data_IF_869177365777
#
_entry.id   IF_869177365777
#
_cell.length_a   1.000
_cell.length_b   1.000
_cell.length_c   1.000
_cell.angle_alpha   90.00
_cell.angle_beta   90.00
_cell.angle_gamma   90.00
#
_symmetry.space_group_name_H-M   'P 1'
#
loop_
_entity.id
_entity.type
_entity.pdbx_description
1 polymer ?
#
# COMPACT_ATOMS: atom_id res chain seq x y z
N UNK A 1 -5.70 -17.75 -15.31
CA UNK A 1 -5.21 -17.13 -13.92
C UNK A 1 -4.68 -18.13 -13.26
N UNK A 2 -3.39 -18.57 -12.51
CA UNK A 2 -3.35 -19.03 -11.56
C UNK A 2 -3.91 -18.72 -10.35
N UNK A 3 -4.54 -19.83 -9.45
CA UNK A 3 -4.84 -19.80 -8.30
C UNK A 3 -4.63 -18.34 -6.94
N UNK A 4 -3.12 -18.40 -7.05
CA UNK A 4 -2.40 -17.20 -6.52
C UNK A 4 -2.77 -15.75 -7.08
N UNK A 5 -2.81 -15.52 -8.63
CA UNK A 5 -3.12 -14.38 -9.22
C UNK A 5 -4.26 -13.88 -8.51
N UNK A 6 -5.54 -15.08 -9.00
CA UNK A 6 -7.00 -15.09 -8.27
C UNK A 6 -7.19 -14.43 -7.02
N UNK A 7 -6.36 -15.14 -6.31
CA UNK A 7 -6.25 -14.78 -4.88
C UNK A 7 -5.62 -13.20 -4.91
N UNK A 8 -4.42 -13.16 -5.17
CA UNK A 8 -3.97 -11.65 -5.18
C UNK A 8 -5.38 -10.57 -5.36
N UNK A 9 -5.60 -10.70 -6.63
CA UNK A 9 -6.74 -10.06 -7.18
C UNK A 9 -7.97 -10.17 -6.49
N UNK A 10 -8.52 -10.94 -6.09
CA UNK A 10 -9.50 -11.10 -4.87
C UNK A 10 -9.46 -10.68 -3.54
N UNK A 11 -7.86 -10.43 -2.78
CA UNK A 11 -7.63 -9.83 -1.56
C UNK A 11 -7.63 -8.14 -1.66
N UNK A 12 -6.88 -8.02 -3.30
CA UNK A 12 -6.48 -6.27 -3.64
C UNK A 12 -7.67 -5.95 -3.93
N UNK A 13 -8.56 -6.55 -4.75
CA UNK A 13 -9.57 -5.79 -5.42
C UNK A 13 -11.11 -5.76 -4.04
N UNK A 14 -10.98 -7.25 -3.34
CA UNK A 14 -11.95 -7.16 -2.31
C UNK A 14 -11.87 -6.58 -0.79
N UNK A 15 -10.59 -5.99 -0.77
CA UNK A 15 -10.32 -5.87 0.15
C UNK A 15 -10.74 -4.09 0.58
N UNK A 16 -10.91 -3.27 -0.80
CA UNK A 16 -10.83 -1.96 -1.19
C UNK A 16 -12.34 -1.54 -0.01
N UNK A 17 -13.03 -2.11 -0.97
CA UNK A 17 -14.41 -2.15 0.25
C UNK A 17 -14.80 -2.32 2.16
N UNK A 18 -14.38 -3.13 2.19
CA UNK A 18 -14.49 -3.43 3.45
C UNK A 18 -12.91 -2.75 4.44
N UNK A 19 -12.41 -2.35 4.13
CA UNK A 19 -10.86 -1.29 4.59
C UNK A 19 -11.52 0.02 4.68
N UNK A 20 -12.21 0.65 3.63
CA UNK A 20 -12.90 1.70 3.48
C UNK A 20 -14.19 2.07 4.54
N UNK A 21 -14.96 1.27 4.75
CA UNK A 21 -15.93 1.20 5.02
C UNK A 21 -16.05 1.18 6.73
N UNK A 22 -14.62 0.47 6.87
CA UNK A 22 -13.76 -0.12 8.49
C UNK A 22 -13.39 1.67 8.93
N UNK A 23 -12.35 1.86 8.05
CA UNK A 23 -12.18 2.84 8.10
C UNK A 23 -12.84 4.21 8.02
N UNK A 24 -13.83 4.59 7.24
CA UNK A 24 -14.81 5.81 7.38
C UNK A 24 -15.85 5.57 8.82
N UNK A 25 -16.04 4.49 9.25
CA UNK A 25 -16.35 3.94 10.70
C UNK A 25 -15.40 4.63 11.52
N UNK A 26 -14.59 3.94 11.72
CA UNK A 26 -13.49 4.84 13.05
C UNK A 26 -13.65 5.77 12.64
N UNK A 27 -12.57 7.03 11.74
CA UNK A 27 -12.52 8.24 11.48
C UNK A 27 -13.79 9.17 11.41
N UNK A 28 -14.96 8.49 10.78
CA UNK A 28 -16.19 9.05 11.36
C UNK A 28 -16.97 9.30 12.59
N UNK A 29 -16.52 8.64 13.19
CA UNK A 29 -16.76 8.27 14.60
C UNK A 29 -15.90 9.63 15.50
N UNK A 30 -14.47 9.48 15.47
CA UNK A 30 -13.58 10.54 16.13
C UNK A 30 -14.38 11.61 15.82
N UNK A 31 -14.54 12.22 14.45
CA UNK A 31 -14.95 13.56 13.91
C UNK A 31 -16.53 14.09 14.10
N UNK A 32 -17.23 12.72 14.22
CA UNK A 32 -18.53 12.93 14.52
C UNK A 32 -19.03 13.51 16.34
N UNK A 33 -18.42 12.56 16.85
CA UNK A 33 -18.56 11.86 18.47
C UNK A 33 -17.41 12.20 19.11
N UNK A 34 -16.28 12.22 19.10
CA UNK A 34 -15.06 12.21 19.29
C UNK A 34 -14.57 11.30 20.35
N UNK A 35 -13.34 11.10 21.02
CA UNK A 35 -12.93 9.42 22.09
C UNK A 35 -14.89 8.95 22.88
N UNK A 36 -15.37 8.21 22.38
CA UNK A 36 -16.60 7.61 22.59
C UNK A 36 -16.36 6.06 22.46
N UNK A 37 -16.83 5.61 23.08
CA UNK A 37 -16.66 3.94 23.22
C UNK A 37 -17.27 3.31 21.93
N UNK A 38 -18.02 3.97 21.46
CA UNK A 38 -18.90 3.90 19.58
C UNK A 38 -17.59 3.43 18.77
N UNK A 39 -16.55 4.13 18.96
CA UNK A 39 -15.59 3.63 17.48
C UNK A 39 -15.36 2.43 17.25
N UNK A 40 -15.26 1.16 17.73
CA UNK A 40 -15.15 0.15 17.63
C UNK A 40 -16.08 -0.59 16.59
N UNK A 41 -17.39 -0.16 17.43
CA UNK A 41 -18.85 -0.84 16.73
C UNK A 41 -19.35 -0.45 15.77
N UNK A 42 -18.85 1.16 15.55
CA UNK A 42 -19.18 1.71 13.86
C UNK A 42 -18.15 1.17 12.95
N UNK A 43 -17.00 1.27 13.37
CA UNK A 43 -15.74 0.52 12.74
C UNK A 43 -15.91 -0.98 12.08
N UNK A 44 -16.61 -1.90 13.35
CA UNK A 44 -16.95 -2.99 13.25
C UNK A 44 -18.51 -3.34 11.98
N UNK A 45 -19.14 -2.47 12.13
CA UNK A 45 -20.60 -2.55 10.85
C UNK A 45 -20.16 -1.72 10.01
N UNK A 46 -18.96 -0.81 9.59
CA UNK A 46 -18.53 -0.75 8.38
C UNK A 46 -17.68 -2.05 7.73
N UNK A 47 -17.08 -2.55 8.20
CA UNK A 47 -16.30 -3.94 8.03
C UNK A 47 -17.20 -4.77 7.45
N UNK A 48 -18.47 -5.01 8.25
CA UNK A 48 -19.49 -5.99 7.44
C UNK A 48 -20.37 -5.53 6.97
N UNK A 49 -20.19 -4.00 6.57
CA UNK A 49 -20.87 -3.75 5.74
C UNK A 49 -20.42 -4.06 3.98
N UNK A 50 -19.09 -3.32 4.48
CA UNK A 50 -18.29 -3.67 2.83
C UNK A 50 -17.76 -4.86 2.82
N UNK A 51 -17.88 -6.14 3.87
CA UNK A 51 -18.01 -7.43 3.09
C UNK A 51 -19.09 -7.77 2.41
N UNK A 52 -20.34 -7.50 2.88
CA UNK A 52 -21.41 -7.47 2.42
C UNK A 52 -21.29 -7.09 0.92
N UNK A 53 -20.89 -6.06 0.45
CA UNK A 53 -20.86 -5.34 -0.41
C UNK A 53 -19.85 -5.78 -1.60
N UNK A 54 -18.90 -6.05 -0.88
CA UNK A 54 -17.40 -7.10 -1.87
C UNK A 54 -18.63 -8.19 -2.14
N UNK A 55 -19.06 -9.03 -1.58
CA UNK A 55 -19.15 -10.44 -1.40
C UNK A 55 -20.54 -10.43 -2.57
N UNK A 56 -21.32 -8.93 -3.26
CA UNK A 56 -22.48 -8.82 -3.94
C UNK A 56 -22.13 -8.36 -5.24
N UNK A 57 -21.42 -7.39 -4.98
CA UNK A 57 -21.25 -6.06 -6.28
C UNK A 57 -19.72 -6.27 -6.86
N UNK A 58 -18.73 -6.62 -6.25
CA UNK A 58 -17.37 -6.66 -6.81
C UNK A 58 -17.28 -8.30 -7.14
N UNK A 59 -17.65 -9.19 -6.46
CA UNK A 59 -17.29 -10.53 -7.38
C UNK A 59 -17.07 -10.96 -8.70
N UNK A 60 -17.70 -9.98 -9.36
CA UNK A 60 -17.76 -10.04 -10.86
C UNK A 60 -16.20 -9.30 -11.71
N UNK A 61 -16.05 -8.40 -10.67
CA UNK A 61 -15.06 -7.84 -11.29
C UNK A 61 -13.41 -7.94 -10.61
N UNK A 62 -13.57 -8.89 -9.16
CA UNK A 62 -12.40 -8.99 -9.10
C UNK A 62 -11.20 -10.31 -9.87
N UNK A 63 -11.73 -10.47 -11.20
CA UNK A 63 -11.23 -11.27 -12.17
C UNK A 63 -10.17 -10.35 -12.79
N UNK A 64 -10.27 -8.38 -12.70
CA UNK A 64 -9.92 -8.03 -13.79
C UNK A 64 -8.70 -6.84 -12.90
N UNK A 65 -8.28 -7.49 -11.97
CA UNK A 65 -6.43 -6.60 -11.66
C UNK A 65 -5.86 -6.53 -13.05
N UNK A 66 -5.51 -7.59 -13.43
CA UNK A 66 -4.19 -8.00 -14.75
C UNK A 66 -4.38 -6.86 -16.16
N UNK A 67 -6.17 -6.82 -16.19
CA UNK A 67 -6.68 -6.55 -17.42
C UNK A 67 -7.08 -5.56 -17.19
N UNK A 68 -6.49 -4.61 -16.34
CA UNK A 68 -6.72 -3.02 -15.85
C UNK A 68 -5.52 -2.45 -16.61
N UNK A 69 -5.97 -0.64 -16.50
CA UNK A 69 -5.47 0.08 -17.15
C UNK A 69 -4.30 0.59 -16.50
N UNK A 70 -2.94 1.08 -16.98
CA UNK A 70 -2.07 1.85 -15.98
C UNK A 70 -2.69 2.77 -15.14
N UNK A 71 -3.29 4.03 -15.40
CA UNK A 71 -4.67 4.90 -14.58
C UNK A 71 -5.23 4.16 -13.33
N UNK A 72 -5.75 2.93 -13.72
CA UNK A 72 -6.60 2.22 -12.36
C UNK A 72 -5.38 1.45 -11.57
N UNK A 73 -4.47 1.47 -11.93
CA UNK A 73 -3.65 0.34 -11.19
C UNK A 73 -2.91 1.37 -10.40
N UNK A 74 -2.52 2.81 -10.93
CA UNK A 74 -1.73 3.67 -9.95
C UNK A 74 -3.38 4.27 -9.01
N UNK A 75 -4.52 4.85 -9.88
CA UNK A 75 -5.57 4.76 -8.63
C UNK A 75 -5.58 4.03 -7.44
N UNK A 76 -5.18 2.42 -7.34
CA UNK A 76 -5.53 1.89 -6.79
C UNK A 76 -4.31 1.79 -6.02
N UNK A 77 -3.32 2.08 -5.98
CA UNK A 77 -1.72 1.91 -5.67
C UNK A 77 -2.10 3.48 -4.37
N UNK A 78 -2.79 4.46 -4.91
CA UNK A 78 -3.13 5.69 -4.79
C UNK A 78 -3.82 5.17 -3.26
N UNK A 79 -5.01 4.75 -3.38
CA UNK A 79 -6.13 4.32 -2.66
C UNK A 79 -5.51 3.71 -1.30
N UNK A 80 -4.94 2.34 -1.65
CA UNK A 80 -4.42 1.94 -0.75
C UNK A 80 -3.57 2.41 0.20
N UNK A 81 -2.16 3.49 -0.78
CA UNK A 81 -1.49 4.21 0.28
C UNK A 81 -2.17 5.08 1.28
N UNK A 82 -2.98 5.74 0.61
CA UNK A 82 -4.38 6.57 1.98
C UNK A 82 -4.76 5.70 2.87
N UNK A 83 -4.88 4.47 2.20
CA UNK A 83 -5.99 3.83 3.80
C UNK A 83 -5.05 2.84 4.65
N UNK A 84 -3.91 2.61 4.08
CA UNK A 84 -2.67 2.03 5.47
C UNK A 84 -2.16 3.33 5.98
N UNK A 85 -1.83 4.58 5.17
CA UNK A 85 -1.30 6.02 5.67
C UNK A 85 -2.09 6.04 6.85
N UNK A 86 -3.55 6.09 6.64
CA UNK A 86 -4.82 6.23 7.52
C UNK A 86 -4.88 5.55 8.60
N UNK A 87 -5.18 4.20 8.60
CA UNK A 87 -4.81 2.94 9.53
C UNK A 87 -3.62 2.85 10.39
N UNK A 88 -2.70 3.35 10.28
CA UNK A 88 -1.44 3.82 10.67
C UNK A 88 -0.74 5.23 11.36
N UNK A 89 -1.85 5.83 11.45
CA UNK A 89 -1.97 6.92 11.79
C UNK A 89 -1.22 8.11 11.81
N UNK A 90 -1.07 8.37 10.12
CA UNK A 90 0.26 8.44 9.26
C UNK A 90 1.63 8.01 9.31
N UNK A 91 1.79 6.76 9.64
CA UNK A 91 2.98 6.44 9.58
C UNK A 91 3.42 5.81 8.20
N UNK A 92 4.40 6.22 7.72
CA UNK A 92 4.69 5.76 6.27
C UNK A 92 5.30 4.46 5.66
N UNK A 93 6.06 4.01 7.00
CA UNK A 93 6.55 2.17 6.71
C UNK A 93 5.45 1.26 6.46
N UNK A 94 4.26 1.32 6.90
CA UNK A 94 3.68 -0.03 6.21
C UNK A 94 3.41 0.12 4.84
N UNK A 95 3.69 1.26 4.30
CA UNK A 95 2.64 1.94 2.96
C UNK A 95 4.23 0.55 1.62
N UNK A 96 5.08 0.29 2.29
CA UNK A 96 6.09 -0.66 1.63
C UNK A 96 5.08 -1.75 0.55
N UNK A 97 3.88 -1.96 1.62
CA UNK A 97 3.43 -3.08 0.83
C UNK A 97 2.44 -2.45 -0.07
N UNK A 98 2.26 -1.64 -0.83
CA UNK A 98 1.94 -1.49 -2.00
C UNK A 98 3.40 -1.54 -2.77
N UNK A 99 3.87 -0.95 -2.89
CA UNK A 99 4.73 -0.91 -3.83
C UNK A 99 5.04 -2.50 -3.89
N UNK A 100 5.72 -3.50 -3.08
CA UNK A 100 5.91 -4.60 -3.20
C UNK A 100 4.02 -5.42 -4.09
N UNK A 101 3.43 -5.14 -3.66
CA UNK A 101 2.22 -5.65 -4.01
C UNK A 101 2.09 -4.87 -5.99
N UNK A 102 2.16 -4.09 -5.92
CA UNK A 102 2.07 -3.27 -7.46
C UNK A 102 3.18 -3.69 -7.94
N UNK A 103 4.63 -4.58 -7.56
CA UNK A 103 5.96 -4.68 -8.58
C UNK A 103 4.97 -5.94 -8.81
N UNK A 104 4.69 -6.59 -7.46
CA UNK A 104 4.51 -8.36 -8.04
C UNK A 104 2.91 -8.56 -9.10
N UNK A 105 2.34 -7.00 -8.89
CA UNK A 105 1.14 -7.26 -10.19
C UNK A 105 1.66 -7.24 -11.77
N UNK A 106 2.68 -5.72 -11.64
CA UNK A 106 3.11 -5.25 -13.00
C UNK A 106 4.04 -7.05 -13.41
N UNK A 107 5.04 -7.22 -12.48
CA UNK A 107 6.02 -8.28 -13.16
C UNK A 107 5.21 -9.58 -13.08
N UNK A 108 3.85 -9.91 -12.62
CA UNK A 108 3.08 -10.76 -13.90
C UNK A 108 2.66 -10.55 -14.59
N UNK A 109 1.81 -9.38 -15.03
CA UNK A 109 1.56 -8.88 -16.14
C UNK A 109 2.77 -8.76 -17.75
N UNK A 110 3.41 -9.09 -17.44
CA UNK A 110 4.50 -9.49 -18.59
C UNK A 110 5.11 -10.80 -18.31
N UNK A 111 4.76 -11.81 -17.40
CA UNK A 111 5.42 -13.17 -17.41
C UNK A 111 4.72 -13.90 -18.31
N UNK A 112 5.17 -14.05 -19.47
CA UNK A 112 5.11 -15.18 -20.77
C UNK A 112 5.77 -14.09 -21.73
N UNK A 113 6.02 -13.16 -22.24
CA UNK A 113 6.41 -12.41 -23.46
C UNK A 113 8.23 -12.08 -22.95
N UNK A 114 8.83 -13.41 -23.70
CA UNK A 114 9.68 -13.38 -23.65
C UNK A 114 10.68 -12.34 -24.57
N UNK A 115 9.92 -11.67 -25.46
CA UNK A 115 10.21 -11.00 -27.16
C UNK A 115 9.90 -9.20 -26.38
N UNK A 116 9.32 -8.90 -25.14
CA UNK A 116 9.16 -8.07 -24.52
C UNK A 116 9.79 -7.46 -23.45
N UNK A 117 11.16 -7.72 -23.11
CA UNK A 117 11.95 -7.80 -21.92
C UNK A 117 12.01 -6.05 -22.15
N UNK A 118 12.49 -5.34 -22.83
CA UNK A 118 12.09 -4.00 -22.72
C UNK A 118 11.09 -3.07 -22.05
N UNK A 119 9.98 -3.55 -22.51
CA UNK A 119 8.57 -2.53 -22.49
C UNK A 119 8.44 -3.18 -20.57
N UNK A 120 8.37 -4.33 -20.65
CA UNK A 120 8.46 -5.18 -19.33
C UNK A 120 9.17 -4.43 -17.80
N UNK A 121 10.43 -3.96 -18.48
CA UNK A 121 11.40 -3.28 -17.39
C UNK A 121 11.19 -1.88 -17.17
N UNK A 122 10.72 -1.09 -18.61
CA UNK A 122 9.86 0.02 -18.19
C UNK A 122 9.11 0.18 -17.77
N UNK A 123 7.92 -1.08 -18.03
CA UNK A 123 6.86 -0.51 -17.26
C UNK A 123 6.77 -1.09 -15.68
N UNK A 124 7.81 -1.66 -14.82
CA UNK A 124 8.16 -2.10 -13.83
C UNK A 124 8.86 -0.68 -13.45
N UNK A 125 9.72 0.00 -13.70
CA UNK A 125 10.08 1.12 -13.59
C UNK A 125 9.44 2.29 -13.29
N UNK A 126 8.41 2.28 -13.82
CA UNK A 126 7.43 3.27 -13.58
C UNK A 126 6.74 3.14 -12.50
N UNK A 127 6.24 1.77 -11.98
CA UNK A 127 5.77 1.19 -11.16
C UNK A 127 5.92 1.44 -9.73
N UNK A 128 7.81 1.53 -9.54
CA UNK A 128 8.31 1.65 -8.74
C UNK A 128 8.81 3.15 -8.65
N UNK A 129 9.21 4.19 -9.75
CA UNK A 129 9.05 5.82 -9.47
C UNK A 129 7.12 6.37 -8.79
N UNK A 130 6.31 5.10 -9.55
CA UNK A 130 5.11 5.54 -8.75
C UNK A 130 5.05 5.50 -7.48
N UNK A 131 5.24 4.01 -7.00
CA UNK A 131 5.08 3.80 -5.44
C UNK A 131 5.92 4.65 -4.52
N UNK A 132 7.28 4.47 -5.29
CA UNK A 132 8.29 5.79 -4.67
C UNK A 132 7.66 7.11 -4.64
N UNK A 133 7.33 7.35 -5.49
CA UNK A 133 6.42 9.33 -5.58
C UNK A 133 4.99 9.19 -4.26
N UNK A 134 4.46 8.77 -4.26
CA UNK A 134 3.11 8.45 -3.51
C UNK A 134 3.83 8.22 -1.91
N UNK A 135 4.57 7.24 -1.60
CA UNK A 135 5.85 7.21 -0.28
C UNK A 135 6.24 8.53 -0.47
N UNK A 136 7.04 9.13 -1.05
CA UNK A 136 7.96 10.45 -0.81
C UNK A 136 7.03 11.48 -0.23
N UNK A 137 5.27 11.47 -1.17
CA UNK A 137 5.36 12.36 -0.73
C UNK A 137 4.56 12.30 0.95
N UNK A 138 4.03 11.14 1.06
CA UNK A 138 3.26 10.91 2.80
C UNK A 138 4.47 11.09 3.17
N UNK A 139 5.97 10.80 3.15
CA UNK A 139 7.07 10.89 3.95
C UNK A 139 7.09 12.62 4.30
N UNK A 140 7.10 13.51 3.22
CA UNK A 140 6.95 15.11 3.46
C UNK A 140 5.65 15.39 4.20
N UNK A 141 4.79 14.88 4.06
CA UNK A 141 3.32 14.82 4.85
C UNK A 141 3.45 14.55 6.06
N UNK A 142 3.95 13.74 6.66
CA UNK A 142 4.82 12.91 7.84
C UNK A 142 5.71 13.96 8.51
N UNK A 143 6.48 14.31 7.54
CA UNK A 143 7.83 14.89 8.26
C UNK A 143 7.12 16.71 8.86
N UNK A 144 6.20 17.00 7.80
CA UNK A 144 5.45 18.29 7.91
C UNK A 144 4.37 18.34 9.09
N UNK A 145 3.97 17.11 9.23
CA UNK A 145 3.28 17.15 10.45
C UNK A 145 4.14 16.82 11.76
N UNK A 146 5.20 16.17 11.51
CA UNK A 146 5.66 16.12 12.71
C UNK A 146 6.62 17.20 13.56
N UNK A 147 7.18 17.93 12.29
CA UNK A 147 7.84 19.02 12.33
C UNK A 147 7.27 20.43 12.94
N UNK A 148 5.73 20.53 12.46
CA UNK A 148 5.10 21.25 13.22
C UNK A 148 4.23 21.37 14.44
N UNK A 149 4.49 19.89 15.22
CA UNK A 149 3.78 19.19 16.02
C UNK A 149 4.83 19.99 17.42
N UNK A 150 4.54 20.77 18.17
CA UNK A 150 5.10 21.07 19.41
C UNK A 150 5.65 20.37 20.13
N UNK A 151 4.64 18.96 20.63
CA UNK A 151 5.01 18.47 21.59
C UNK A 151 5.59 16.96 21.39
N UNK A 152 6.43 17.30 19.80
CA UNK A 152 7.50 15.46 18.93
C UNK A 152 8.38 15.39 20.01
N UNK A 153 9.33 16.65 20.68
CA UNK A 153 10.08 15.29 21.16
C UNK A 153 10.34 14.61 22.30
N UNK A 154 8.59 15.04 23.42
CA UNK A 154 8.93 14.22 24.58
C UNK A 154 7.50 13.40 24.17
N UNK A 155 7.22 12.97 22.97
CA UNK A 155 6.07 12.19 22.22
C UNK A 155 7.29 11.22 21.78
N UNK A 156 8.11 11.41 20.86
CA UNK A 156 9.40 11.02 20.61
C UNK A 156 10.23 9.83 21.47
N UNK A 157 10.43 10.31 22.31
CA UNK A 157 11.09 9.84 23.37
C UNK A 157 10.55 8.85 24.17
N UNK A 158 9.34 9.41 24.44
CA UNK A 158 8.49 8.09 25.28
C UNK A 158 7.70 7.13 24.52
N UNK A 159 7.82 7.10 23.61
CA UNK A 159 7.64 5.84 22.03
C UNK A 159 8.86 5.26 21.92
N UNK A 160 9.63 5.57 21.96
CA UNK A 160 11.40 4.80 21.22
C UNK A 160 11.87 4.57 22.74
N UNK A 161 11.71 5.18 24.23
CA UNK A 161 12.14 4.75 25.40
C UNK A 161 13.63 5.25 25.09
N UNK A 162 13.92 6.44 25.05
CA UNK A 162 15.01 7.53 24.70
C UNK A 162 15.81 7.82 26.56
N UNK A 163 16.67 7.69 26.75
CA UNK A 163 16.64 7.97 27.69
C UNK A 163 17.10 9.43 28.18
N UNK A 164 17.09 10.63 27.13
CA UNK A 164 17.36 12.08 26.93
C UNK A 164 15.95 11.95 25.95
N UNK A 165 15.89 13.86 25.80
CA UNK A 165 14.53 14.25 24.66
C UNK A 165 15.35 14.71 23.87
N UNK A 166 14.92 13.78 22.39
CA UNK A 166 15.73 14.30 21.15
C UNK A 166 15.62 15.76 20.78
N UNK A 167 16.51 16.12 20.19
CA UNK A 167 16.67 17.63 19.65
C UNK A 167 15.96 17.63 18.40
N UNK A 168 15.55 19.20 18.39
CA UNK A 168 14.80 18.92 16.73
C UNK A 168 15.45 19.20 16.07
N UNK A 169 16.80 19.34 15.81
CA UNK A 169 18.27 18.70 14.76
C UNK A 169 18.07 17.66 14.80
N UNK A 170 18.21 16.41 15.38
CA UNK A 170 18.53 14.86 15.44
C UNK A 170 17.18 14.28 14.94
N UNK A 171 15.80 15.09 14.94
CA UNK A 171 14.54 14.62 14.03
C UNK A 171 14.43 15.04 13.04
N UNK A 172 15.25 16.15 12.86
CA UNK A 172 15.01 16.56 11.15
C UNK A 172 16.46 15.49 10.56
N UNK A 173 17.39 14.91 11.36
CA UNK A 173 18.09 14.39 10.37
C UNK A 173 17.38 13.02 10.36
N UNK A 174 16.70 12.30 11.33
CA UNK A 174 16.71 11.15 11.60
C UNK A 174 15.51 10.93 10.61
N UNK A 175 14.76 12.01 10.63
CA UNK A 175 13.13 12.29 9.27
C UNK A 175 13.56 12.24 8.09
N UNK A 176 15.07 12.83 7.87
CA UNK A 176 15.54 13.06 6.43
C UNK A 176 15.90 11.48 5.61
N UNK A 177 16.83 11.32 6.86
CA UNK A 177 17.66 10.28 6.22
C UNK A 177 16.35 8.93 6.53
N UNK A 178 15.81 8.92 7.32
CA UNK A 178 15.00 7.92 7.41
C UNK A 178 13.63 7.64 6.33
N UNK A 179 13.31 8.53 5.73
CA UNK A 179 12.38 8.93 4.79
C UNK A 179 13.18 8.56 3.58
N UNK A 180 14.34 9.28 3.16
CA UNK A 180 15.15 8.84 1.77
C UNK A 180 15.65 7.62 1.75
N UNK A 181 16.02 6.73 2.31
CA UNK A 181 15.82 5.31 3.14
C UNK A 181 14.69 4.17 2.79
N UNK A 182 13.71 5.10 3.11
CA UNK A 182 12.25 4.36 3.37
C UNK A 182 11.70 4.34 1.42
N UNK A 183 12.66 5.14 0.57
CA UNK A 183 11.82 5.97 -0.08
C UNK A 183 12.90 5.01 -1.17
N UNK A 184 13.73 4.53 -0.96
CA UNK A 184 15.32 4.24 -1.77
C UNK A 184 14.16 2.43 -1.89
N UNK A 185 14.32 2.05 -0.64
CA UNK A 185 13.85 0.75 -0.17
C UNK A 185 12.16 0.03 -0.59
N UNK A 186 11.84 1.45 -0.92
CA UNK A 186 10.36 1.04 -1.29
C UNK A 186 10.77 1.11 -3.29
N UNK A 187 11.74 1.79 -3.96
CA UNK A 187 12.14 1.74 -5.17
C UNK A 187 12.73 0.55 -5.58
N UNK A 188 13.21 0.12 -4.42
CA UNK A 188 14.42 -1.59 -4.77
C UNK A 188 13.36 -2.40 -5.00
N UNK A 189 12.48 -2.38 -3.56
CA UNK A 189 11.50 -3.57 -3.37
C UNK A 189 10.54 -4.06 -4.57
N UNK A 190 10.31 -2.85 -5.18
CA UNK A 190 9.00 -2.85 -6.31
C UNK A 190 9.91 -3.65 -7.34
N UNK A 191 11.21 -3.29 -7.47
CA UNK A 191 11.35 -3.69 -8.41
C UNK A 191 11.95 -4.89 -8.47
N UNK A 192 12.50 -5.29 -7.37
CA UNK A 192 12.99 -6.85 -7.45
C UNK A 192 11.58 -7.85 -7.08
N UNK A 193 10.27 -7.05 -6.86
CA UNK A 193 9.59 -8.18 -6.58
C UNK A 193 8.80 -8.13 -8.08
N UNK A 194 8.89 -6.81 -8.76
CA UNK A 194 8.92 -7.47 -10.43
C UNK A 194 9.36 -8.04 -10.90
N UNK A 195 10.78 -8.11 -11.20
CA UNK A 195 11.82 -9.32 -11.47
C UNK A 195 11.70 -10.42 -11.06
N UNK A 196 11.29 -10.94 -10.00
CA UNK A 196 10.98 -11.91 -9.45
C UNK A 196 9.89 -12.68 -9.60
N UNK A 197 8.83 -11.73 -9.84
CA UNK A 197 6.94 -12.10 -10.38
C UNK A 197 7.03 -12.74 -11.97
N UNK A 198 7.92 -11.93 -12.47
CA UNK A 198 8.40 -11.98 -13.87
C UNK A 198 9.19 -13.20 -13.93
N UNK A 199 10.11 -13.48 -13.33
CA UNK A 199 10.72 -14.84 -13.54
C UNK A 199 10.50 -15.68 -12.82
N UNK A 200 9.34 -16.03 -12.33
CA UNK A 200 8.54 -17.47 -12.05
C UNK A 200 7.76 -17.68 -13.51
N UNK A 201 7.83 -17.31 -14.52
CA UNK A 201 7.43 -17.95 -15.92
C UNK A 201 5.93 -17.31 -16.19
N UNK A 202 5.54 -17.63 -17.25
CA UNK A 202 4.33 -18.39 -17.55
C UNK A 202 4.12 -19.40 -17.15
N UNK A 203 2.96 -19.76 -16.59
CA UNK A 203 2.62 -21.83 -16.25
C UNK A 203 2.47 -21.66 -17.84
N UNK A 204 3.73 -22.77 -17.96
CA UNK A 204 4.01 -24.28 -18.92
C UNK A 204 2.35 -24.90 -18.95
N UNK A 205 1.67 -24.68 -19.96
CA UNK A 205 0.26 -25.12 -20.64
C UNK A 205 0.54 -26.24 -20.11
N UNK A 206 -0.31 -26.76 -18.89
CA UNK A 206 -1.09 -28.14 -18.78
C UNK A 206 -1.04 -29.20 -20.41
N UNK A 207 -0.63 -28.94 -21.26
CA UNK A 207 -0.95 -29.47 -22.60
C UNK A 207 0.92 -30.10 -22.93
N UNK A 208 1.05 -30.28 -22.03
CA UNK A 208 2.74 -31.68 -22.23
C UNK A 208 2.58 -32.80 -21.23
N UNK A 209 1.44 -32.66 -20.78
CA UNK A 209 0.59 -34.03 -20.37
C UNK A 209 -0.25 -34.70 -20.65
N UNK A 210 -0.05 -35.52 -22.35
CA UNK A 210 -1.03 -36.14 -22.43
C UNK A 210 -1.24 -36.41 -23.75
#
# INVERSE_FOLDING_TARGET
>A
MRAVDRAVSMIVLGGIAPIALMLLGWWGTLWLFGDTPWIPWLAGTGLLAGLALDATLLRSRLGSLYTMSWRALVCVAVFYSVMIYGFFMGFPVPNLIVGVLGGFVVGRRHAGDRIRTLSAQRDARIAAVVSAGILFVLCCVTAWLALTEPTITSQVQHMVGLPFEPTIGLLRVVTLIGGLSLVAVEYFTTLATAEWARRAGPVGTAEDRR
#
